data_IF_285102702110
#
_entry.id   IF_285102702110
#
_cell.length_a   1.000
_cell.length_b   1.000
_cell.length_c   1.000
_cell.angle_alpha   90.00
_cell.angle_beta   90.00
_cell.angle_gamma   90.00
#
_symmetry.space_group_name_H-M   'P 1'
#
loop_
_entity.id
_entity.type
_entity.pdbx_description
1 polymer ?
#
# COMPACT_ATOMS: atom_id res chain seq x y z
N UNK A 1 -10.20 30.29 15.35
CA UNK A 1 -11.02 29.73 14.64
C UNK A 1 -10.49 30.12 12.86
N UNK A 2 -10.23 29.41 12.25
CA UNK A 2 -9.85 29.78 10.88
C UNK A 2 -11.36 29.25 9.83
N UNK A 3 -11.48 29.68 9.06
CA UNK A 3 -12.98 29.99 8.21
C UNK A 3 -12.22 29.67 6.93
N UNK A 4 -13.10 28.26 6.18
CA UNK A 4 -12.30 27.49 5.04
C UNK A 4 -13.60 27.81 4.00
N UNK A 5 -13.55 28.45 2.76
CA UNK A 5 -13.78 28.55 2.07
C UNK A 5 -13.92 27.07 0.60
N UNK A 6 -14.26 26.39 0.11
CA UNK A 6 -14.35 25.39 -0.54
C UNK A 6 -15.35 25.31 -1.69
N UNK A 7 -15.32 25.56 -3.05
CA UNK A 7 -15.68 26.08 -4.10
C UNK A 7 -15.80 24.75 -5.32
N UNK A 8 -16.69 23.91 -5.87
CA UNK A 8 -16.49 23.36 -7.05
C UNK A 8 -17.70 23.32 -7.99
N UNK A 9 -16.93 23.75 -9.39
CA UNK A 9 -17.69 24.37 -10.68
C UNK A 9 -17.69 23.32 -11.51
N UNK A 10 -16.91 22.29 -11.24
CA UNK A 10 -16.43 21.17 -12.19
C UNK A 10 -16.41 19.77 -11.45
N UNK A 11 -16.64 18.54 -12.05
CA UNK A 11 -16.52 17.69 -11.26
C UNK A 11 -15.42 16.91 -11.54
N UNK A 12 -14.56 16.87 -10.01
CA UNK A 12 -13.13 16.19 -9.99
C UNK A 12 -12.06 17.66 -9.99
N UNK A 13 -13.05 18.55 -9.97
CA UNK A 13 -12.15 19.91 -9.48
C UNK A 13 -12.39 20.52 -7.91
N UNK A 14 -11.75 21.19 -7.30
CA UNK A 14 -11.99 22.05 -6.19
C UNK A 14 -11.01 23.25 -5.61
N UNK A 15 -11.54 24.38 -5.85
CA UNK A 15 -10.86 25.64 -5.04
C UNK A 15 -11.28 25.77 -3.85
N UNK A 16 -10.16 25.58 -3.53
CA UNK A 16 -9.81 26.32 -1.85
C UNK A 16 -9.23 27.41 -1.29
N UNK A 17 -10.02 27.88 -0.14
CA UNK A 17 -9.27 28.83 0.54
C UNK A 17 -9.29 29.08 1.70
N UNK A 18 -8.38 29.93 2.62
CA UNK A 18 -8.75 30.19 3.83
C UNK A 18 -9.25 31.74 4.16
N UNK A 19 -10.21 31.97 4.19
CA UNK A 19 -11.03 32.83 4.52
C UNK A 19 -10.49 34.10 6.20
N UNK A 20 -9.05 34.26 5.51
CA UNK A 20 -8.87 35.88 6.83
C UNK A 20 -8.75 36.68 6.37
N UNK A 21 -10.80 36.87 5.48
CA UNK A 21 -10.94 38.54 5.42
C UNK A 21 -12.60 38.18 4.97
N UNK A 22 -13.09 38.98 6.02
CA UNK A 22 -14.43 39.25 4.82
C UNK A 22 -14.99 40.07 3.77
N UNK A 23 -13.89 40.57 3.39
CA UNK A 23 -13.71 42.05 2.62
C UNK A 23 -15.12 42.09 1.36
N UNK A 24 -15.88 42.90 1.35
CA UNK A 24 -16.70 43.41 0.43
C UNK A 24 -16.65 43.65 -0.86
N UNK A 25 -15.05 44.19 -0.98
CA UNK A 25 -14.56 45.23 -1.97
C UNK A 25 -13.51 44.74 -2.35
N UNK A 26 -13.11 44.54 -3.83
CA UNK A 26 -11.85 44.56 -5.21
C UNK A 26 -10.95 46.03 -4.56
N UNK A 27 -11.78 46.94 -3.89
CA UNK A 27 -11.01 48.41 -3.58
C UNK A 27 -9.66 48.50 -2.76
N UNK A 28 -9.47 47.59 -2.17
CA UNK A 28 -8.36 47.29 -1.64
C UNK A 28 -7.18 46.57 -2.29
N UNK A 29 -6.10 47.65 -3.16
CA UNK A 29 -5.54 47.17 -4.04
C UNK A 29 -3.78 46.30 -3.32
N UNK A 30 -4.10 45.67 -2.29
CA UNK A 30 -3.51 44.68 -1.80
C UNK A 30 -3.96 43.76 -1.24
N UNK A 31 -5.43 43.53 -1.19
CA UNK A 31 -6.18 42.04 -0.55
C UNK A 31 -5.90 40.64 -1.22
N UNK A 32 -5.05 39.87 -0.77
CA UNK A 32 -4.75 38.97 -1.47
C UNK A 32 -5.35 37.67 -1.17
N UNK A 33 -6.70 38.10 -0.40
CA UNK A 33 -7.61 37.23 0.17
C UNK A 33 -8.47 36.21 -1.34
N UNK A 34 -8.31 36.85 -2.22
CA UNK A 34 -9.04 36.25 -3.55
C UNK A 34 -8.68 35.26 -4.35
N UNK A 35 -7.29 34.66 -4.33
CA UNK A 35 -6.33 33.77 -4.96
C UNK A 35 -6.77 32.63 -3.99
N UNK A 36 -7.90 31.34 -4.79
CA UNK A 36 -7.63 30.27 -3.99
C UNK A 36 -6.53 29.52 -5.18
N UNK A 37 -6.25 28.41 -3.98
CA UNK A 37 -5.76 27.74 -4.86
C UNK A 37 -6.47 26.18 -5.42
N UNK A 38 -6.58 25.43 -6.13
CA UNK A 38 -7.11 24.69 -7.41
C UNK A 38 -6.41 23.43 -6.62
N UNK A 39 -7.41 22.15 -6.79
CA UNK A 39 -6.64 20.87 -6.87
C UNK A 39 -7.80 20.73 -7.85
N UNK A 40 -7.17 19.52 -8.84
CA UNK A 40 -7.51 18.83 -9.75
C UNK A 40 -7.54 17.08 -9.35
N UNK A 41 -8.67 16.59 -9.31
CA UNK A 41 -8.83 14.96 -8.71
C UNK A 41 -8.66 14.02 -9.73
N UNK A 42 -8.32 14.81 -11.13
CA UNK A 42 -8.31 13.86 -11.98
C UNK A 42 -6.66 13.82 -12.85
N UNK A 43 -6.08 14.59 -12.49
CA UNK A 43 -4.47 14.36 -12.17
C UNK A 43 -4.03 13.29 -11.18
N UNK A 44 -4.55 12.09 -11.28
CA UNK A 44 -3.66 11.01 -11.63
C UNK A 44 -2.27 11.76 -12.06
N UNK A 45 -1.31 12.28 -10.91
CA UNK A 45 -0.11 12.28 -10.92
C UNK A 45 0.29 11.12 -11.31
N UNK A 46 1.18 10.44 -12.26
CA UNK A 46 2.26 9.76 -12.24
C UNK A 46 3.00 10.57 -11.13
N UNK A 47 2.92 10.34 -10.59
CA UNK A 47 3.99 10.21 -9.15
C UNK A 47 4.86 8.99 -9.30
N UNK A 48 6.12 8.96 -9.55
CA UNK A 48 6.93 7.55 -9.65
C UNK A 48 6.02 6.36 -8.93
N UNK A 49 5.70 5.79 -9.88
CA UNK A 49 4.54 4.60 -9.36
C UNK A 49 5.17 3.69 -8.07
N UNK A 50 4.60 4.33 -7.25
CA UNK A 50 5.46 3.52 -6.00
C UNK A 50 5.78 2.39 -6.48
N UNK A 51 7.09 1.90 -6.12
CA UNK A 51 8.04 0.23 -6.24
C UNK A 51 6.83 -0.68 -5.85
N UNK A 52 6.17 -0.70 -4.61
CA UNK A 52 4.72 -1.05 -4.67
C UNK A 52 3.50 -1.54 -5.36
N UNK A 53 3.02 -0.85 -6.39
CA UNK A 53 2.25 -1.05 -7.45
C UNK A 53 2.73 -2.15 -8.36
N UNK A 54 3.90 -2.30 -8.46
CA UNK A 54 4.39 -4.04 -9.84
C UNK A 54 4.66 -4.86 -8.84
N UNK A 55 4.20 -4.79 -7.44
CA UNK A 55 4.29 -6.08 -6.88
C UNK A 55 3.40 -7.15 -6.62
N UNK A 56 2.10 -6.84 -7.24
CA UNK A 56 0.90 -7.96 -7.37
C UNK A 56 1.66 -9.41 -7.75
N UNK A 57 1.02 -10.35 -7.40
CA UNK A 57 1.45 -11.85 -7.84
C UNK A 57 3.20 -12.41 -6.98
N UNK A 58 3.73 -10.89 -6.94
CA UNK A 58 4.94 -11.47 -6.71
C UNK A 58 4.86 -12.39 -4.87
N UNK A 59 6.09 -12.98 -4.76
CA UNK A 59 5.75 -13.67 -3.55
C UNK A 59 7.04 -13.34 -2.08
N UNK A 60 6.61 -13.16 -1.02
CA UNK A 60 7.28 -12.33 0.12
C UNK A 60 7.56 -13.29 1.19
N UNK A 61 8.05 -12.90 2.36
CA UNK A 61 8.51 -13.21 3.44
C UNK A 61 8.04 -11.92 4.23
N UNK A 62 6.66 -12.40 5.12
CA UNK A 62 6.00 -10.95 6.27
C UNK A 62 5.86 -11.35 7.72
N UNK A 63 6.74 -10.45 8.27
CA UNK A 63 6.71 -10.96 9.83
C UNK A 63 5.11 -10.41 10.26
N UNK A 64 4.86 -11.02 10.73
CA UNK A 64 3.29 -11.10 11.85
C UNK A 64 3.75 -11.42 13.45
N UNK A 65 3.71 -10.45 14.18
CA UNK A 65 3.94 -10.65 16.07
C UNK A 65 5.42 -11.36 16.09
N UNK A 66 6.32 -10.97 15.53
CA UNK A 66 7.81 -11.26 15.41
C UNK A 66 7.85 -12.59 14.78
N UNK A 67 7.18 -13.72 13.82
CA UNK A 67 7.43 -14.42 13.14
C UNK A 67 7.26 -14.19 12.01
N UNK A 68 8.29 -14.87 11.21
CA UNK A 68 8.13 -15.10 9.52
C UNK A 68 6.92 -15.29 9.17
N UNK A 69 6.06 -15.20 8.08
CA UNK A 69 5.20 -15.82 7.37
C UNK A 69 5.37 -15.43 5.95
N UNK A 70 5.73 -16.80 4.94
CA UNK A 70 5.33 -17.02 3.30
C UNK A 70 4.36 -16.49 2.89
N UNK A 71 4.05 -15.89 1.85
CA UNK A 71 2.71 -15.19 1.11
C UNK A 71 2.86 -15.01 -0.42
N UNK A 72 1.70 -14.76 -0.45
CA UNK A 72 1.43 -14.04 -2.20
C UNK A 72 0.88 -12.42 -2.16
N UNK A 73 1.43 -11.60 -3.26
CA UNK A 73 0.59 -10.19 -2.76
C UNK A 73 -0.54 -10.64 -3.34
N UNK A 74 -1.79 -10.15 -3.13
CA UNK A 74 -2.79 -10.40 -4.23
C UNK A 74 -3.32 -8.90 -4.58
N UNK A 75 -3.00 -7.73 -3.63
CA UNK A 75 -3.47 -6.20 -4.28
C UNK A 75 -2.09 -5.70 -3.47
N UNK A 76 -2.36 -4.37 -3.70
CA UNK A 76 -1.63 -3.36 -2.88
C UNK A 76 -2.80 -1.93 -3.06
N UNK A 77 -3.33 -1.34 -1.82
CA UNK A 77 -4.11 -0.63 -1.85
C UNK A 77 -3.35 0.62 -0.94
N UNK A 78 -2.92 1.38 -1.29
CA UNK A 78 -2.45 2.87 -0.93
C UNK A 78 -0.95 2.44 -0.16
N UNK A 79 -0.67 2.56 0.55
CA UNK A 79 0.88 2.00 0.95
C UNK A 79 0.82 0.51 2.53
N UNK A 80 -0.59 0.46 1.85
CA UNK A 80 -0.44 -1.34 2.27
C UNK A 80 -1.00 -1.98 1.37
N UNK A 81 -0.04 -3.54 1.28
CA UNK A 81 -0.08 -4.54 0.72
C UNK A 81 -0.81 -5.64 1.13
N UNK A 82 -1.99 -6.07 0.62
CA UNK A 82 -2.64 -7.30 1.03
C UNK A 82 -1.98 -8.99 0.71
N UNK A 83 -1.83 -9.67 1.42
CA UNK A 83 -1.17 -10.39 1.39
C UNK A 83 -1.81 -12.20 1.81
N UNK A 84 -1.77 -12.96 0.84
CA UNK A 84 -2.11 -14.59 0.66
C UNK A 84 -1.03 -15.14 1.69
N UNK A 85 -1.32 -15.79 2.82
CA UNK A 85 -0.46 -16.26 3.27
C UNK A 85 -0.45 -17.66 3.64
N UNK A 86 0.39 -18.26 3.37
CA UNK A 86 1.07 -20.04 3.34
C UNK A 86 0.92 -20.75 4.91
N UNK A 87 0.56 -21.68 5.71
CA UNK A 87 0.82 -22.21 6.71
C UNK A 87 2.11 -22.86 6.29
N UNK A 88 3.39 -22.73 7.13
CA UNK A 88 4.21 -23.93 7.51
C UNK A 88 3.57 -25.20 7.54
N UNK A 89 4.38 -26.27 7.55
CA UNK A 89 4.12 -27.85 8.26
C UNK A 89 5.07 -28.27 9.02
N UNK A 90 4.90 -27.50 10.11
CA UNK A 90 6.08 -27.71 11.55
C UNK A 90 7.30 -26.74 11.05
N UNK A 91 8.75 -27.33 11.47
CA UNK A 91 9.77 -26.69 11.14
C UNK A 91 10.48 -27.55 9.89
N UNK A 92 9.41 -27.47 8.89
CA UNK A 92 10.64 -28.24 7.54
C UNK A 92 10.02 -27.08 6.56
N UNK A 93 10.83 -27.28 5.13
CA UNK A 93 10.31 -26.24 4.08
C UNK A 93 9.18 -26.76 3.14
N UNK A 94 8.30 -26.95 4.20
CA UNK A 94 7.04 -27.39 3.42
C UNK A 94 5.94 -26.43 3.49
N UNK A 95 5.09 -25.93 2.93
CA UNK A 95 4.24 -25.28 2.74
C UNK A 95 3.07 -25.37 2.15
N UNK A 96 1.65 -25.23 2.92
CA UNK A 96 0.12 -24.74 2.22
C UNK A 96 -0.31 -23.98 2.02
N UNK A 97 -1.50 -23.98 1.17
CA UNK A 97 -2.14 -22.58 1.29
C UNK A 97 -3.62 -23.14 2.37
N UNK A 98 -3.74 -22.31 3.06
CA UNK A 98 -4.81 -22.84 3.94
C UNK A 98 -6.20 -22.43 3.30
N UNK A 99 -7.27 -23.53 3.72
CA UNK A 99 -8.65 -23.27 2.95
C UNK A 99 -9.71 -23.02 4.10
N UNK A 100 -9.94 -21.78 4.39
CA UNK A 100 -10.11 -20.25 3.28
C UNK A 100 -8.69 -19.94 3.25
N UNK A 101 -9.06 -19.17 2.49
CA UNK A 101 -7.46 -18.35 2.48
C UNK A 101 -7.18 -17.34 3.91
N UNK A 102 -6.19 -16.98 3.94
CA UNK A 102 -5.90 -16.36 4.91
C UNK A 102 -4.92 -14.92 4.77
N UNK A 103 -5.90 -13.78 4.75
CA UNK A 103 -5.83 -12.95 3.47
C UNK A 103 -5.55 -11.50 5.12
N UNK A 104 -4.41 -11.02 4.40
CA UNK A 104 -3.77 -10.14 5.72
C UNK A 104 -3.73 -8.81 4.99
N UNK A 105 -3.62 -7.37 5.24
CA UNK A 105 -2.85 -5.99 5.24
C UNK A 105 -2.11 -5.76 6.00
N UNK A 106 -0.71 -5.36 4.97
CA UNK A 106 0.41 -5.82 5.66
C UNK A 106 1.29 -4.27 5.38
N UNK A 107 2.04 -3.49 6.03
CA UNK A 107 2.77 -2.48 5.76
C UNK A 107 4.06 -3.22 5.22
N UNK A 108 4.66 -2.27 4.20
CA UNK A 108 5.70 -2.10 3.15
C UNK A 108 7.09 -2.75 4.38
N UNK A 109 7.33 -2.35 5.51
CA UNK A 109 8.15 -1.81 6.27
C UNK A 109 7.61 -3.62 7.02
N UNK A 110 7.10 -4.32 6.98
CA UNK A 110 6.77 -5.46 7.08
C UNK A 110 7.03 -6.75 6.42
N UNK A 111 7.57 -6.29 5.35
CA UNK A 111 7.81 -7.30 4.64
C UNK A 111 9.70 -7.22 4.34
N UNK A 112 9.77 -8.88 4.98
CA UNK A 112 11.28 -9.02 5.24
C UNK A 112 12.25 -9.13 4.13
N UNK A 113 11.36 -9.91 3.28
CA UNK A 113 12.05 -10.42 1.72
C UNK A 113 11.93 -10.78 0.58
N UNK A 114 11.66 -10.02 -0.61
CA UNK A 114 11.07 -11.05 -1.79
C UNK A 114 12.03 -12.45 -2.42
N UNK A 115 10.46 -13.27 -2.42
CA UNK A 115 11.12 -14.70 -2.69
C UNK A 115 10.41 -14.97 -3.93
N UNK A 116 11.13 -16.26 -4.71
CA UNK A 116 10.83 -16.74 -5.83
C UNK A 116 9.77 -17.48 -5.60
N UNK A 117 8.77 -17.92 -6.51
CA UNK A 117 7.50 -18.34 -6.22
C UNK A 117 7.97 -20.12 -6.33
N UNK A 118 7.11 -20.13 -4.68
CA UNK A 118 7.63 -21.82 -4.03
C UNK A 118 6.94 -23.04 -4.88
N UNK A 119 8.36 -23.83 -5.46
CA UNK A 119 8.31 -24.89 -6.50
C UNK A 119 7.24 -26.08 -5.43
N UNK A 120 6.19 -26.62 -6.27
CA UNK A 120 4.81 -27.35 -6.25
C UNK A 120 5.88 -28.75 -5.70
N UNK A 121 5.47 -29.37 -4.40
CA UNK A 121 5.99 -31.08 -4.02
C UNK A 121 4.63 -31.51 -4.16
N UNK A 122 3.82 -31.21 -4.38
CA UNK A 122 2.50 -31.84 -4.91
C UNK A 122 1.53 -30.55 -4.79
N UNK A 123 0.24 -31.41 -4.89
CA UNK A 123 -1.26 -31.18 -5.57
C UNK A 123 -1.34 -29.63 -4.18
N UNK A 124 -1.05 -30.50 -2.87
CA UNK A 124 -1.44 -29.43 -1.94
C UNK A 124 -0.11 -28.68 -1.02
N UNK A 125 1.23 -28.65 -1.51
CA UNK A 125 1.84 -28.70 -0.56
C UNK A 125 3.59 -28.06 -1.68
N UNK A 126 3.99 -27.00 -1.50
CA UNK A 126 5.00 -25.85 -1.85
C UNK A 126 6.32 -26.06 -0.72
N UNK A 127 7.00 -25.89 -1.87
CA UNK A 127 8.51 -25.58 -0.73
C UNK A 127 9.13 -24.47 -1.65
N UNK A 128 10.25 -23.89 -0.64
CA UNK A 128 10.80 -22.54 -0.76
C UNK A 128 12.30 -23.59 -1.75
N UNK A 129 12.81 -22.50 -2.52
CA UNK A 129 14.61 -22.53 -2.85
C UNK A 129 15.50 -22.63 -2.07
N UNK A 130 16.28 -23.34 -2.12
CA UNK A 130 17.39 -23.63 -0.60
C UNK A 130 17.97 -22.19 -0.22
N UNK A 131 17.80 -21.22 -1.34
CA UNK A 131 18.12 -19.99 -1.20
C UNK A 131 17.45 -19.14 -0.19
N UNK A 132 15.95 -18.93 -0.86
CA UNK A 132 14.83 -18.70 0.33
C UNK A 132 14.56 -19.33 1.21
N UNK A 133 14.42 -20.51 1.62
CA UNK A 133 14.92 -21.01 2.57
C UNK A 133 15.43 -20.81 3.57
N UNK A 134 16.90 -20.50 3.57
CA UNK A 134 17.65 -19.59 4.18
C UNK A 134 17.32 -18.56 4.31
N UNK A 135 17.10 -17.44 3.74
CA UNK A 135 16.38 -16.42 4.00
C UNK A 135 15.59 -16.33 4.87
N UNK A 136 14.35 -17.18 4.92
CA UNK A 136 13.49 -17.62 5.96
C UNK A 136 13.98 -17.64 7.48
N UNK A 137 14.77 -18.87 7.46
CA UNK A 137 15.45 -19.84 8.59
C UNK A 137 15.80 -18.32 9.42
N UNK A 138 16.47 -17.31 8.62
CA UNK A 138 17.45 -16.67 8.94
C UNK A 138 16.92 -15.06 10.14
N UNK A 139 15.31 -15.21 9.65
CA UNK A 139 13.92 -14.40 10.13
C UNK A 139 13.25 -14.98 11.00
N UNK A 140 13.78 -15.93 11.09
CA UNK A 140 13.10 -17.49 12.18
C UNK A 140 13.14 -17.54 13.92
#
# INVERSE_FOLDING_TARGET
MKLHQVISTEPATILYRDISCFCSRPAAADCKCYSPSKVDFRSVSEAPEPPILNQKGKFIVVNYEGKPFVGQITQVVGDEIEVSCMKQLGAKNVFTWPQPSDLLFYYEADVLSVISEPEPVNSRHSRLTTEDWKKFQAQS
#
